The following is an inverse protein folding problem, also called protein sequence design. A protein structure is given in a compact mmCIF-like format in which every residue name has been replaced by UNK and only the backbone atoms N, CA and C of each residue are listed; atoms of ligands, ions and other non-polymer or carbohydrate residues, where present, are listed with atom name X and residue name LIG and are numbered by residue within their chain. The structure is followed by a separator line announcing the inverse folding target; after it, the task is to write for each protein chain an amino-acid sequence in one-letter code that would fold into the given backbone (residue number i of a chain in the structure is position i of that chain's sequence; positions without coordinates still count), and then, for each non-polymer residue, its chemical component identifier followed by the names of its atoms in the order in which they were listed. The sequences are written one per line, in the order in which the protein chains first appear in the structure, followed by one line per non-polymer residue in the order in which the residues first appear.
data_IF_285367838653
#
_entry.id   IF_285367838653
#
_cell.length_a   1.000
_cell.length_b   1.000
_cell.length_c   1.000
_cell.angle_alpha   90.00
_cell.angle_beta   90.00
_cell.angle_gamma   90.00
#
_symmetry.space_group_name_H-M   'P 1'
#
loop_
_entity.id
_entity.type
_entity.pdbx_description
1 polymer ?
#
# COMPACT_ATOMS: atom_id res chain seq x y z
N UNK A 1 -13.99 10.77 12.43
CA UNK A 1 -15.43 11.20 10.98
C UNK A 1 -15.42 9.58 10.45
N UNK A 2 -16.60 8.96 10.43
CA UNK A 2 -16.45 7.83 9.39
C UNK A 2 -16.63 7.79 8.04
N UNK A 3 -16.32 7.55 7.45
CA UNK A 3 -16.27 7.44 5.85
C UNK A 3 -17.65 7.69 5.39
N UNK A 4 -18.65 7.00 5.72
CA UNK A 4 -20.18 7.16 5.42
C UNK A 4 -20.69 8.63 5.60
N UNK A 5 -20.10 9.08 7.26
CA UNK A 5 -20.61 10.34 7.42
C UNK A 5 -19.91 11.17 7.13
N UNK A 6 -19.01 10.85 5.99
CA UNK A 6 -18.23 11.90 5.13
C UNK A 6 -18.67 12.10 3.54
N UNK A 7 -19.99 11.53 3.61
CA UNK A 7 -20.96 11.08 2.12
C UNK A 7 -21.92 11.51 2.45
N UNK A 8 -22.39 11.55 3.77
CA UNK A 8 -23.84 12.19 4.35
C UNK A 8 -24.05 13.47 4.11
N UNK A 9 -22.65 14.41 4.42
CA UNK A 9 -22.13 15.58 4.40
C UNK A 9 -21.94 16.42 3.53
N UNK A 10 -21.89 15.70 2.14
CA UNK A 10 -20.82 15.87 0.83
C UNK A 10 -21.49 16.94 0.06
N UNK A 11 -22.70 17.15 0.37
CA UNK A 11 -23.77 18.73 -0.31
C UNK A 11 -23.32 20.04 0.80
N UNK A 12 -22.94 19.54 1.79
CA UNK A 12 -22.68 21.01 2.66
C UNK A 12 -21.61 21.49 2.31
N UNK A 13 -20.66 20.09 2.35
CA UNK A 13 -18.85 20.40 2.05
C UNK A 13 -18.81 21.08 0.70
N UNK A 14 -19.72 20.65 -0.43
CA UNK A 14 -19.51 21.77 -1.90
C UNK A 14 -20.12 22.76 -2.19
N UNK A 15 -20.45 23.60 -1.12
CA UNK A 15 -20.92 24.83 -1.16
C UNK A 15 -19.28 25.57 -0.42
N UNK A 16 -18.95 25.06 0.04
CA UNK A 16 -17.08 25.98 0.83
C UNK A 16 -16.49 26.48 -0.19
N UNK A 17 -16.05 27.39 0.04
CA UNK A 17 -14.55 27.89 -0.29
C UNK A 17 -13.52 26.74 -0.24
N UNK A 18 -13.20 26.66 -2.21
CA UNK A 18 -11.90 25.72 -2.18
C UNK A 18 -12.08 23.90 -2.03
N UNK A 19 -13.89 23.89 -1.47
CA UNK A 19 -14.36 22.19 -1.47
C UNK A 19 -13.65 21.43 -2.64
N UNK A 20 -13.82 21.81 -4.13
CA UNK A 20 -13.31 20.90 -5.51
C UNK A 20 -11.84 20.45 -4.74
N UNK A 21 -10.96 21.56 -4.67
CA UNK A 21 -9.80 21.25 -4.40
C UNK A 21 -9.23 20.38 -3.13
N UNK A 22 -10.22 20.48 -2.34
CA UNK A 22 -9.94 19.60 -0.16
C UNK A 22 -10.84 18.20 -0.94
N UNK A 23 -11.70 18.35 -1.89
CA UNK A 23 -12.33 17.04 -2.41
C UNK A 23 -11.05 16.43 -2.94
N UNK A 24 -10.76 16.86 -3.92
CA UNK A 24 -9.72 16.10 -4.79
C UNK A 24 -8.40 14.97 -3.70
N UNK A 25 -8.03 16.37 -2.99
CA UNK A 25 -7.07 15.90 -1.89
C UNK A 25 -7.19 14.76 -0.92
N UNK A 26 -8.84 14.25 -0.57
CA UNK A 26 -9.18 13.57 0.37
C UNK A 26 -9.81 12.34 -0.54
N UNK A 27 -10.01 12.82 -1.69
CA UNK A 27 -10.21 11.06 -3.08
C UNK A 27 -8.51 10.27 -3.10
N UNK A 28 -7.52 11.33 -3.37
CA UNK A 28 -6.06 11.05 -3.78
C UNK A 28 -5.42 10.40 -2.00
N UNK A 29 -5.84 10.90 -1.17
CA UNK A 29 -5.38 10.54 0.14
C UNK A 29 -6.33 9.02 0.65
N UNK A 30 -7.51 8.68 -0.18
CA UNK A 30 -7.94 7.12 0.20
C UNK A 30 -7.79 6.76 -0.57
N UNK A 31 -7.34 7.15 -1.86
CA UNK A 31 -6.75 6.54 -3.36
C UNK A 31 -5.62 5.18 -2.62
N UNK A 32 -4.41 6.26 -2.16
CA UNK A 32 -3.33 5.46 -1.88
C UNK A 32 -3.49 4.88 -0.50
N UNK A 33 -4.23 4.57 0.41
CA UNK A 33 -4.49 4.11 1.20
C UNK A 33 -5.65 2.77 0.95
N UNK A 34 -5.75 2.35 -0.86
CA UNK A 34 -6.64 1.76 -0.59
C UNK A 34 -7.87 1.56 -0.27
N UNK A 35 -8.57 2.53 -0.13
CA UNK A 35 -10.29 2.53 0.94
C UNK A 35 -11.22 2.89 -0.35
N UNK A 36 -10.92 3.16 -1.83
CA UNK A 36 -11.54 3.78 -2.46
C UNK A 36 -12.40 2.15 -3.41
N UNK A 37 -11.69 1.39 -3.13
CA UNK A 37 -12.32 0.18 -3.78
C UNK A 37 -12.54 -0.89 -2.95
N UNK A 38 -13.97 -1.52 -2.89
CA UNK A 38 -13.84 -2.84 -1.89
C UNK A 38 -13.09 -3.79 -2.45
N UNK A 39 -12.27 -4.60 -1.31
CA UNK A 39 -10.75 -5.63 -1.53
C UNK A 39 -11.50 -6.64 -1.42
N UNK A 40 -10.71 -7.41 -2.60
CA UNK A 40 -12.01 -8.89 -2.85
C UNK A 40 -10.51 -10.24 -1.86
N UNK A 41 -11.39 -10.53 -0.93
CA UNK A 41 -10.58 -12.12 -0.33
C UNK A 41 -10.05 -12.72 -1.50
N UNK A 42 -10.34 -12.99 -2.51
CA UNK A 42 -10.12 -14.02 -3.61
C UNK A 42 -8.47 -13.38 -4.37
N UNK A 43 -8.21 -12.19 -4.16
CA UNK A 43 -6.91 -11.06 -4.59
C UNK A 43 -5.87 -12.22 -4.08
N UNK A 44 -4.89 -11.79 -4.99
CA UNK A 44 -3.48 -12.39 -4.81
C UNK A 44 -2.56 -11.54 -3.47
N UNK A 45 -2.35 -12.29 -2.64
CA UNK A 45 -1.50 -11.27 -1.60
C UNK A 45 -0.12 -10.84 -2.10
N UNK A 46 0.16 -9.45 -1.67
CA UNK A 46 1.53 -9.00 -2.12
C UNK A 46 2.65 -9.58 -1.36
N UNK A 47 2.42 -10.89 -0.52
CA UNK A 47 3.40 -11.66 -0.19
C UNK A 47 3.88 -12.73 -1.31
N UNK A 48 3.03 -13.30 -1.92
CA UNK A 48 3.37 -14.35 -2.80
C UNK A 48 4.05 -13.66 -4.31
N UNK A 49 3.57 -12.10 -4.41
CA UNK A 49 4.69 -11.52 -5.26
C UNK A 49 6.48 -11.49 -4.89
N UNK A 50 6.04 -10.74 -3.49
CA UNK A 50 7.57 -10.68 -2.68
C UNK A 50 8.31 -12.08 -2.91
N UNK A 51 7.85 -13.37 -2.85
CA UNK A 51 8.19 -14.67 -2.74
C UNK A 51 8.69 -15.06 -4.45
N UNK A 52 7.78 -14.61 -5.36
CA UNK A 52 8.39 -14.68 -6.80
C UNK A 52 9.32 -14.20 -7.00
N UNK A 53 9.31 -12.65 -6.68
CA UNK A 53 10.87 -11.60 -6.65
C UNK A 53 12.07 -12.49 -6.05
N UNK A 54 11.62 -13.06 -4.92
CA UNK A 54 12.35 -13.64 -4.42
C UNK A 54 12.98 -14.87 -5.35
N UNK A 55 12.50 -15.57 -5.45
CA UNK A 55 13.07 -17.10 -6.40
C UNK A 55 13.49 -16.13 -7.60
N UNK A 56 12.99 -15.09 -8.21
CA UNK A 56 13.26 -14.81 -10.09
C UNK A 56 14.80 -13.83 -9.15
N UNK A 57 15.07 -13.31 -8.07
CA UNK A 57 16.04 -12.93 -7.46
C UNK A 57 17.49 -13.77 -7.33
N UNK A 58 17.44 -14.93 -6.39
CA UNK A 58 17.96 -16.16 -6.66
C UNK A 58 18.51 -16.83 -7.87
N UNK A 59 17.57 -17.06 -8.94
CA UNK A 59 18.05 -17.64 -10.56
C UNK A 59 18.75 -16.62 -10.73
N UNK A 60 18.56 -15.21 -10.75
CA UNK A 60 19.29 -14.23 -11.56
C UNK A 60 20.83 -14.23 -11.30
N UNK A 61 21.26 -14.65 -9.62
CA UNK A 61 22.30 -14.14 -9.00
C UNK A 61 23.12 -15.24 -9.36
N UNK A 62 22.86 -16.66 -9.47
CA UNK A 62 23.21 -17.54 -10.05
C UNK A 62 23.68 -18.18 -8.85
N UNK A 63 23.03 -18.16 -7.25
CA UNK A 63 23.74 -18.13 -6.24
C UNK A 63 24.44 -17.29 -5.18
N UNK A 64 24.96 -16.56 -5.88
CA UNK A 64 26.01 -15.67 -5.30
C UNK A 64 24.36 -14.79 -4.35
N UNK A 65 25.04 -14.87 -2.93
CA UNK A 65 24.48 -14.47 -1.82
C UNK A 65 24.44 -13.04 -2.36
N UNK A 66 23.22 -12.55 -2.21
CA UNK A 66 23.02 -10.91 -2.50
C UNK A 66 23.06 -11.06 -0.81
N UNK A 67 23.45 -10.27 -0.50
CA UNK A 67 23.22 -10.35 1.28
C UNK A 67 21.99 -10.72 1.54
N UNK A 68 21.24 -11.61 2.05
CA UNK A 68 20.12 -12.12 2.57
C UNK A 68 19.59 -11.44 3.66
N UNK A 69 20.88 -10.76 4.26
CA UNK A 69 20.71 -9.87 5.75
C UNK A 69 19.63 -8.19 5.35
N UNK A 70 20.29 -8.15 4.12
CA UNK A 70 19.30 -6.75 3.94
C UNK A 70 17.44 -6.70 3.32
N UNK A 71 17.67 -7.92 2.63
CA UNK A 71 15.73 -8.17 2.41
C UNK A 71 14.73 -8.35 3.51
N UNK A 72 15.40 -9.36 4.69
CA UNK A 72 15.00 -9.50 5.83
C UNK A 72 14.84 -8.64 6.69
N UNK A 73 15.30 -7.19 6.72
CA UNK A 73 14.47 -6.78 7.65
C UNK A 73 13.21 -6.02 7.34
N UNK A 74 12.16 -7.02 8.50
CA UNK A 74 10.61 -7.29 7.87
C UNK A 74 10.36 -5.63 8.94
N UNK A 75 9.60 -5.18 8.21
CA UNK A 75 9.02 -3.63 8.50
C UNK A 75 8.29 -3.91 9.89
N UNK A 76 8.22 -3.55 11.18
CA UNK A 76 8.13 -3.18 11.82
C UNK A 76 6.85 -2.93 12.48
N UNK A 77 5.60 -3.01 13.00
CA UNK A 77 4.20 -2.49 12.59
C UNK A 77 4.17 -0.89 13.28
N UNK A 78 5.12 -0.56 14.17
CA UNK A 78 5.55 0.77 14.49
C UNK A 78 6.00 1.81 13.52
N UNK A 79 6.56 1.03 12.20
CA UNK A 79 6.91 1.54 11.23
C UNK A 79 5.62 2.08 9.98
N UNK A 80 4.46 1.04 10.11
CA UNK A 80 3.23 1.59 9.59
C UNK A 80 2.68 2.97 9.97
N UNK A 81 3.01 3.40 8.51
CA UNK A 81 2.44 4.93 8.71
C UNK A 81 0.79 5.04 8.48
N UNK A 82 -0.07 3.82 8.02
CA UNK A 82 -1.42 3.80 7.88
C UNK A 82 -1.70 2.41 7.56
N UNK A 83 -3.03 2.19 8.35
CA UNK A 83 -3.51 1.00 8.41
C UNK A 83 -4.00 0.48 6.79
N UNK A 84 -3.53 -0.64 6.14
CA UNK A 84 -2.97 -1.58 4.82
C UNK A 84 -4.46 -2.09 4.77
N UNK A 85 -5.21 -2.08 3.51
CA UNK A 85 -5.94 -3.81 2.44
C UNK A 85 -5.06 -4.72 3.39
N UNK A 86 -6.17 -5.73 4.02
CA UNK A 86 -5.37 -7.05 4.28
C UNK A 86 -4.72 -8.00 3.54
N UNK A 87 -4.50 -7.58 2.40
CA UNK A 87 -3.76 -8.51 1.10
C UNK A 87 -2.44 -7.53 0.75
N UNK A 88 -2.01 -6.22 1.35
CA UNK A 88 -1.22 -5.55 1.13
C UNK A 88 -0.01 -5.69 2.17
N UNK A 89 1.14 -5.57 1.86
CA UNK A 89 2.21 -5.96 2.93
C UNK A 89 2.90 -4.56 2.66
N UNK A 90 3.60 -3.88 3.93
CA UNK A 90 4.67 -3.07 3.62
C UNK A 90 6.17 -3.89 3.73
N UNK A 91 6.81 -3.68 2.56
CA UNK A 91 7.76 -4.16 2.33
C UNK A 91 8.71 -2.78 1.68
N UNK A 92 10.27 -3.68 1.92
CA UNK A 92 11.17 -2.24 1.85
C UNK A 92 11.52 -2.32 0.13
N UNK A 93 12.10 -1.06 -0.47
CA UNK A 93 12.35 -0.57 -1.63
C UNK A 93 13.15 -1.88 -2.58
N UNK A 94 14.09 -2.43 -1.90
CA UNK A 94 14.84 -3.45 -2.07
C UNK A 94 14.47 -4.31 -2.69
N UNK A 95 13.51 -5.13 -1.86
CA UNK A 95 12.69 -6.22 -1.96
C UNK A 95 12.41 -6.33 -3.03
N UNK A 96 11.54 -5.17 -3.62
CA UNK A 96 10.59 -5.86 -5.33
C UNK A 96 11.80 -5.21 -6.23
N UNK A 97 13.29 -4.62 -5.71
CA UNK A 97 14.54 -4.02 -6.74
C UNK A 97 15.53 -4.43 -6.65
N UNK A 98 16.23 -4.21 -8.01
CA UNK A 98 17.56 -4.21 -8.20
C UNK A 98 18.21 -3.21 -8.38
N UNK A 99 18.56 -2.30 -7.35
CA UNK A 99 19.44 -1.75 -6.95
C UNK A 99 20.70 -1.85 -6.43
#
# INVERSE_FOLDING_TARGET
MKLESFFDNFELLTDAPNASAKLRDLILQLAVKGKLVNQDLNDESASILLENVQAQKEKITGGRKIEKENFLLEIEEKEYFYNIPPKWIYTRLENISFF
#
